data_IF_207237624543
#
_entry.id   IF_207237624543
#
_cell.length_a   1.000
_cell.length_b   1.000
_cell.length_c   1.000
_cell.angle_alpha   90.00
_cell.angle_beta   90.00
_cell.angle_gamma   90.00
#
_symmetry.space_group_name_H-M   'P 1'
#
loop_
_entity.id
_entity.type
_entity.pdbx_description
1 polymer ?
#
# COMPACT_ATOMS: atom_id res chain seq x y z
N UNK A 1 9.86 -12.53 11.89
CA UNK A 1 9.05 -11.81 12.50
C UNK A 1 8.20 -12.72 14.51
N UNK A 2 8.36 -11.35 14.90
CA UNK A 2 7.77 -12.10 16.17
C UNK A 2 6.74 -11.94 15.90
N UNK A 3 5.22 -12.54 17.21
CA UNK A 3 4.13 -12.99 17.25
C UNK A 3 3.48 -11.59 17.05
N UNK A 4 4.07 -10.54 17.89
CA UNK A 4 3.35 -9.11 17.58
C UNK A 4 3.72 -8.80 16.58
N UNK A 5 4.52 -8.45 16.03
CA UNK A 5 4.89 -7.69 14.70
C UNK A 5 3.81 -9.06 13.52
N UNK A 6 3.65 -9.94 13.58
CA UNK A 6 2.79 -10.66 12.71
C UNK A 6 1.39 -10.64 12.75
N UNK A 7 1.13 -10.33 13.73
CA UNK A 7 -0.16 -9.55 14.49
C UNK A 7 -0.62 -8.12 13.97
N UNK A 8 0.59 -7.30 13.92
CA UNK A 8 0.71 -5.87 13.25
C UNK A 8 0.50 -6.02 11.33
N UNK A 9 0.96 -7.13 10.81
CA UNK A 9 1.24 -6.97 9.69
C UNK A 9 -0.16 -7.90 8.87
N UNK A 10 -0.90 -8.62 10.10
CA UNK A 10 -2.25 -8.83 9.56
C UNK A 10 -3.03 -7.93 9.55
N UNK A 11 -2.92 -7.17 10.71
CA UNK A 11 -3.91 -5.93 10.54
C UNK A 11 -3.66 -4.99 9.35
N UNK A 12 -2.61 -4.46 9.32
CA UNK A 12 -2.01 -4.30 8.29
C UNK A 12 -2.72 -4.27 6.80
N UNK A 13 -2.65 -5.54 6.33
CA UNK A 13 -2.96 -6.25 5.40
C UNK A 13 -4.50 -5.87 5.44
N UNK A 14 -5.77 -6.02 6.22
CA UNK A 14 -6.51 -5.63 6.49
C UNK A 14 -7.19 -4.89 6.20
N UNK A 15 -5.92 -3.45 6.79
CA UNK A 15 -5.80 -1.94 6.50
C UNK A 15 -6.57 -1.73 4.70
N UNK A 16 -5.05 -2.12 4.11
CA UNK A 16 -4.97 -2.13 2.85
C UNK A 16 -6.15 -2.66 2.07
N UNK A 17 -6.76 -3.57 2.54
CA UNK A 17 -7.47 -4.07 1.67
C UNK A 17 -9.11 -3.08 2.08
N UNK A 18 -9.21 -2.91 3.11
CA UNK A 18 -10.28 -1.73 3.49
C UNK A 18 -10.11 -0.63 2.46
N UNK A 19 -8.88 0.16 2.59
CA UNK A 19 -8.64 1.16 1.83
C UNK A 19 -8.81 1.04 0.60
N UNK A 20 -8.27 0.18 -0.30
CA UNK A 20 -8.40 -0.22 -1.75
C UNK A 20 -9.98 -0.34 -2.29
N UNK A 21 -10.45 -1.38 -1.42
CA UNK A 21 -12.21 -1.39 -1.58
C UNK A 21 -12.78 0.39 -1.61
N UNK A 22 -12.66 0.80 -0.76
CA UNK A 22 -13.08 2.08 -0.02
C UNK A 22 -12.56 3.12 -1.13
N UNK A 23 -11.13 2.81 -1.88
CA UNK A 23 -10.66 3.82 -3.00
C UNK A 23 -11.19 4.19 -3.72
N UNK A 24 -11.92 5.77 -4.61
CA UNK A 24 -12.34 6.05 -5.86
C UNK A 24 -11.77 4.99 -7.24
N UNK A 25 -10.29 4.91 -7.12
CA UNK A 25 -9.67 4.16 -8.05
C UNK A 25 -9.20 2.72 -7.12
N UNK A 26 -9.87 1.73 -7.41
CA UNK A 26 -9.24 0.20 -7.21
C UNK A 26 -7.83 -0.20 -7.56
N UNK A 27 -6.98 -0.76 -7.16
CA UNK A 27 -5.72 -1.64 -7.57
C UNK A 27 -5.86 -2.62 -7.32
N UNK A 28 -5.41 -4.01 -8.22
CA UNK A 28 -5.43 -5.13 -8.51
C UNK A 28 -4.78 -5.84 -7.04
N UNK A 29 -4.71 -5.61 -5.74
CA UNK A 29 -4.48 -6.07 -4.91
C UNK A 29 -4.23 -7.47 -4.79
N UNK A 30 -3.22 -8.42 -4.28
CA UNK A 30 -2.69 -9.43 -4.35
C UNK A 30 -1.63 -9.77 -3.06
N UNK A 31 -1.91 -10.62 -2.06
CA UNK A 31 -0.55 -11.25 -1.20
C UNK A 31 -0.23 -12.64 -1.36
N UNK A 32 1.13 -12.42 -1.71
CA UNK A 32 1.72 -13.37 -2.32
C UNK A 32 2.38 -13.93 -1.09
N UNK A 33 2.79 -15.61 -1.34
CA UNK A 33 4.05 -15.79 -0.52
C UNK A 33 2.62 -16.19 0.70
N UNK A 34 1.81 -16.59 0.78
CA UNK A 34 1.14 -16.25 1.71
C UNK A 34 0.58 -17.78 2.37
N UNK A 35 1.24 -17.57 3.75
CA UNK A 35 1.64 -18.77 4.05
C UNK A 35 2.38 -18.92 6.16
N UNK A 36 2.64 -19.62 6.42
CA UNK A 36 2.91 -19.93 7.55
C UNK A 36 2.42 -19.55 8.92
N UNK A 37 2.84 -19.09 9.70
CA UNK A 37 1.95 -18.40 11.05
C UNK A 37 1.20 -16.57 10.33
N UNK A 38 1.28 -16.44 9.79
CA UNK A 38 0.38 -15.39 8.75
C UNK A 38 -0.87 -15.85 8.44
N UNK A 39 -1.08 -16.88 7.60
CA UNK A 39 -1.98 -17.68 6.97
C UNK A 39 -2.37 -18.53 8.25
N UNK A 40 -1.87 -19.42 9.01
CA UNK A 40 -2.51 -19.75 10.48
C UNK A 40 -3.90 -19.03 10.91
N UNK A 41 -3.24 -17.19 11.10
CA UNK A 41 -3.82 -16.15 11.79
C UNK A 41 -5.46 -15.46 10.94
N UNK A 42 -4.78 -15.81 9.65
CA UNK A 42 -5.87 -15.49 8.50
C UNK A 42 -6.94 -16.28 8.76
N UNK A 43 -6.74 -18.03 8.54
CA UNK A 43 -7.89 -19.10 8.80
C UNK A 43 -8.49 -19.39 10.20
N UNK A 44 -8.20 -18.30 11.17
CA UNK A 44 -8.34 -18.88 12.34
C UNK A 44 -8.89 -17.61 13.36
N UNK A 45 -8.65 -16.16 12.90
CA UNK A 45 -8.69 -15.47 13.57
C UNK A 45 -9.39 -14.36 12.63
N UNK A 46 -8.91 -14.23 11.61
CA UNK A 46 -9.81 -13.25 10.24
C UNK A 46 -10.31 -13.76 9.74
N UNK A 47 -11.06 -15.54 9.49
CA UNK A 47 -11.71 -16.06 9.09
C UNK A 47 -12.91 -15.44 7.96
N UNK A 48 -13.14 -14.39 7.86
CA UNK A 48 -14.29 -13.41 6.95
C UNK A 48 -13.54 -12.92 5.65
N UNK A 49 -11.76 -12.95 5.95
CA UNK A 49 -10.89 -12.65 4.87
C UNK A 49 -11.42 -13.69 3.85
N UNK A 50 -11.51 -14.82 3.33
CA UNK A 50 -12.00 -15.53 2.23
C UNK A 50 -13.31 -15.16 1.50
N UNK A 51 -14.22 -14.11 2.36
CA UNK A 51 -15.08 -13.36 1.51
C UNK A 51 -14.87 -12.15 1.09
N UNK A 52 -13.21 -11.63 0.89
CA UNK A 52 -12.82 -10.39 0.63
C UNK A 52 -13.18 -10.42 -0.68
N UNK A 53 -12.96 -9.46 -1.85
CA UNK A 53 -13.49 -9.15 -2.75
C UNK A 53 -12.66 -8.44 -3.58
N UNK A 54 -12.10 -8.73 -4.63
CA UNK A 54 -10.67 -7.41 -5.55
C UNK A 54 -9.12 -7.79 -4.83
N UNK A 55 -9.56 -9.01 -3.91
CA UNK A 55 -8.20 -9.40 -3.38
C UNK A 55 -7.72 -10.42 -3.67
N UNK A 56 -6.63 -11.20 -4.09
CA UNK A 56 -6.31 -12.89 -4.36
C UNK A 56 -5.37 -12.49 -3.04
N UNK A 57 -5.18 -13.66 -2.61
CA UNK A 57 -4.32 -14.84 -1.77
C UNK A 57 -3.62 -16.06 -2.67
N UNK A 58 -2.21 -15.88 -2.51
CA UNK A 58 -1.39 -16.41 -3.26
C UNK A 58 0.00 -17.15 -2.58
N UNK A 59 -0.07 -18.67 -2.98
CA UNK A 59 1.20 -19.14 -1.97
C UNK A 59 2.31 -18.66 -2.83
N UNK A 60 2.49 -18.71 -4.26
CA UNK A 60 3.48 -18.17 -5.10
C UNK A 60 4.12 -16.75 -4.56
N UNK A 61 5.52 -16.95 -4.96
CA UNK A 61 6.11 -15.60 -4.74
C UNK A 61 5.96 -14.42 -5.96
N UNK A 62 6.20 -13.21 -5.31
CA UNK A 62 6.26 -12.03 -6.04
C UNK A 62 6.82 -12.14 -7.34
N UNK A 63 7.86 -12.81 -7.89
CA UNK A 63 8.16 -12.85 -9.03
C UNK A 63 6.78 -13.74 -10.39
N UNK A 64 6.34 -14.98 -9.58
CA UNK A 64 5.00 -15.31 -10.65
C UNK A 64 3.89 -15.07 -10.12
N UNK A 65 3.35 -14.15 -8.98
CA UNK A 65 2.08 -13.26 -8.71
C UNK A 65 2.42 -11.88 -9.67
N UNK A 66 3.67 -11.34 -10.31
CA UNK A 66 3.54 -10.22 -10.86
C UNK A 66 3.59 -10.50 -12.03
N UNK A 67 4.05 -11.91 -12.75
CA UNK A 67 3.43 -12.45 -14.28
C UNK A 67 2.12 -12.51 -14.62
N UNK A 68 1.31 -13.14 -13.08
CA UNK A 68 -0.01 -13.36 -12.97
C UNK A 68 -0.86 -12.18 -13.27
N UNK A 69 0.08 -11.08 -12.36
CA UNK A 69 -0.94 -9.53 -12.25
C UNK A 69 -1.17 -9.48 -13.75
N UNK A 70 -0.19 -9.39 -14.94
CA UNK A 70 0.04 -9.07 -16.08
C UNK A 70 -1.47 -9.81 -16.85
N UNK A 71 -1.76 -10.45 -16.66
CA UNK A 71 -3.10 -11.17 -17.09
C UNK A 71 -4.00 -10.53 -16.60
N UNK A 72 -4.31 -10.34 -14.92
CA UNK A 72 -5.86 -9.34 -14.18
C UNK A 72 -5.59 -8.09 -14.84
N UNK A 73 -4.43 -7.67 -15.33
CA UNK A 73 -4.77 -6.22 -15.96
C UNK A 73 -4.99 -5.87 -17.18
N UNK A 74 -5.15 -7.09 -17.81
CA UNK A 74 -5.95 -7.11 -19.46
C UNK A 74 -7.53 -7.62 -19.15
N UNK A 75 -7.80 -8.31 -18.48
CA UNK A 75 -8.99 -8.59 -17.94
C UNK A 75 -10.60 -8.16 -17.77
N UNK A 76 -11.26 -8.01 -18.49
CA UNK A 76 -12.38 -7.30 -17.80
C UNK A 76 -12.52 -7.81 -16.17
N UNK A 77 -12.69 -6.93 -15.45
CA UNK A 77 -12.92 -7.26 -14.12
C UNK A 77 -11.85 -7.96 -13.25
N UNK A 78 -11.04 -7.61 -12.71
CA UNK A 78 -10.65 -8.43 -11.34
C UNK A 78 -11.26 -9.76 -11.05
N UNK A 79 -10.85 -10.65 -11.65
CA UNK A 79 -12.23 -11.97 -11.30
C UNK A 79 -13.03 -12.29 -12.57
N UNK A 80 -12.96 -12.71 -13.54
CA UNK A 80 -13.97 -14.02 -14.01
C UNK A 80 -12.83 -15.43 -13.63
N UNK A 81 -13.56 -15.68 -12.15
CA UNK A 81 -13.74 -16.74 -11.39
C UNK A 81 -14.73 -17.94 -11.42
N UNK A 82 -14.51 -18.86 -12.77
CA UNK A 82 -14.80 -20.24 -12.50
C UNK A 82 -14.49 -20.72 -11.25
N UNK A 83 -15.75 -20.99 -10.13
CA UNK A 83 -15.30 -21.41 -9.30
C UNK A 83 -15.31 -23.31 -9.46
N UNK A 84 -14.32 -23.46 -9.28
CA UNK A 84 -14.42 -25.32 -8.95
C UNK A 84 -13.09 -25.55 -8.43
N UNK A 85 -12.88 -26.15 -7.49
CA UNK A 85 -12.07 -27.01 -6.97
C UNK A 85 -10.80 -27.39 -7.75
N UNK A 86 -9.95 -27.18 -6.49
CA UNK A 86 -8.31 -28.13 -6.62
C UNK A 86 -8.97 -29.10 -5.01
N UNK A 87 -9.52 -29.88 -5.28
CA UNK A 87 -9.36 -31.14 -4.15
C UNK A 87 -7.82 -31.94 -4.56
N UNK A 88 -6.88 -31.61 -3.57
CA UNK A 88 -5.88 -32.31 -3.01
C UNK A 88 -5.41 -33.98 -3.08
N UNK A 89 -5.64 -34.32 -4.18
CA UNK A 89 -5.52 -36.00 -4.23
C UNK A 89 -4.36 -36.61 -3.49
N UNK A 90 -4.34 -36.91 -2.33
CA UNK A 90 -4.04 -37.74 -1.14
C UNK A 90 -3.10 -38.76 -2.25
N UNK A 91 -1.83 -39.04 -2.46
CA UNK A 91 -1.17 -40.18 -3.16
C UNK A 91 -1.27 -41.28 -2.41
N UNK A 92 -2.02 -42.36 -2.69
CA UNK A 92 -2.01 -43.79 -2.41
C UNK A 92 -0.75 -44.78 -2.20
N UNK A 93 -0.18 -44.87 -1.38
CA UNK A 93 0.31 -46.24 -1.66
C UNK A 93 -0.35 -46.73 -0.83
N UNK A 94 -0.58 -48.00 -1.86
CA UNK A 94 -1.06 -49.84 -1.85
C UNK A 94 -0.27 -50.44 -1.08
N UNK A 95 -1.27 -51.05 -0.40
CA UNK A 95 -0.50 -52.49 -0.30
C UNK A 95 -2.20 -53.24 0.54
N UNK A 96 -2.56 -54.51 -0.36
CA UNK A 96 -3.43 -55.54 -0.02
C UNK A 96 -4.66 -55.99 0.75
N UNK A 97 -5.53 -56.46 0.01
CA UNK A 97 -6.35 -57.17 0.11
C UNK A 97 -6.55 -58.09 1.77
N UNK A 98 -7.24 -58.41 2.73
CA UNK A 98 -8.09 -59.99 2.89
C UNK A 98 -9.60 -59.68 3.75
N UNK A 99 -10.39 -60.36 3.33
CA UNK A 99 -11.58 -60.62 3.90
C UNK A 99 -12.20 -61.20 4.91
N UNK A 100 -12.26 -61.04 6.03
CA UNK A 100 -13.03 -62.35 7.17
C UNK A 100 -13.56 -61.39 7.65
N UNK A 101 -14.84 -61.08 8.36
CA UNK A 101 -15.97 -62.54 8.30
C UNK A 101 -16.79 -62.00 9.59
N UNK A 102 -18.12 -62.22 9.36
CA UNK A 102 -18.95 -61.60 10.82
C UNK A 102 -18.73 -62.13 12.30
N UNK A 103 -19.58 -62.07 13.08
CA UNK A 103 -20.11 -61.77 14.32
C UNK A 103 -19.49 -60.74 15.30
N UNK A 104 -20.31 -60.13 16.61
CA UNK A 104 -21.85 -59.95 16.69
C UNK A 104 -21.34 -59.98 18.53
N UNK A 105 -23.09 -59.39 18.69
CA UNK A 105 -23.51 -59.12 19.83
C UNK A 105 -22.66 -58.11 21.40
N UNK A 106 -22.87 -57.46 22.39
CA UNK A 106 -23.88 -57.18 23.06
C UNK A 106 -24.02 -55.88 23.85
N UNK A 107 -25.50 -55.53 23.66
CA UNK A 107 -25.65 -55.07 24.88
C UNK A 107 -25.41 -53.79 25.70
N UNK A 108 -25.65 -53.07 27.00
CA UNK A 108 -26.92 -52.33 27.00
C UNK A 108 -27.42 -50.79 27.61
N UNK A 109 -27.91 -50.09 27.40
CA UNK A 109 -28.65 -49.05 28.94
C UNK A 109 -28.16 -49.22 29.89
N UNK A 110 -28.16 -47.81 30.57
CA UNK A 110 -28.96 -47.22 31.32
C UNK A 110 -30.01 -46.02 31.48
N UNK A 111 -31.03 -45.83 31.45
CA UNK A 111 -31.81 -44.32 31.27
C UNK A 111 -32.33 -43.80 33.22
N UNK A 112 -31.85 -43.06 33.06
CA UNK A 112 -33.17 -42.07 34.38
C UNK A 112 -33.19 -40.59 34.15
N UNK A 113 -34.28 -40.76 34.55
CA UNK A 113 -35.43 -39.40 34.22
C UNK A 113 -35.46 -38.98 35.52
N UNK A 114 -36.10 -37.55 35.48
CA UNK A 114 -37.19 -36.50 36.51
C UNK A 114 -36.51 -35.71 36.81
N UNK A 115 -37.20 -34.55 37.42
CA UNK A 115 -38.64 -34.20 36.68
C UNK A 115 -38.44 -32.50 36.98
N UNK A 116 -39.28 -31.35 36.68
CA UNK A 116 -39.09 -30.35 36.81
C UNK A 116 -39.85 -29.69 38.18
N UNK A 117 -40.18 -28.68 38.50
CA UNK A 117 -41.37 -28.15 38.68
C UNK A 117 -41.59 -26.42 38.30
N UNK A 118 -42.68 -26.07 37.96
CA UNK A 118 -42.85 -24.62 36.72
C UNK A 118 -43.30 -23.69 38.39
N UNK A 119 -42.46 -22.59 38.44
CA UNK A 119 -43.89 -20.98 38.66
C UNK A 119 -43.63 -19.95 37.74
N UNK A 120 -44.49 -19.28 37.15
CA UNK A 120 -44.55 -18.29 36.34
C UNK A 120 -43.89 -16.75 36.90
N UNK A 121 -43.69 -16.15 36.29
CA UNK A 121 -44.17 -14.71 35.73
C UNK A 121 -43.53 -13.84 34.81
N UNK A 122 -44.35 -12.95 33.68
CA UNK A 122 -45.19 -12.50 32.88
C UNK A 122 -44.02 -10.74 32.01
N UNK A 123 -43.89 -11.32 30.62
CA UNK A 123 -44.33 -10.19 30.31
C UNK A 123 -43.63 -10.06 28.94
N UNK A 124 -44.47 -10.48 27.51
CA UNK A 124 -44.55 -9.35 26.38
C UNK A 124 -43.08 -9.17 25.43
N UNK A 125 -42.89 -9.23 24.40
CA UNK A 125 -43.23 -8.22 23.47
C UNK A 125 -42.55 -9.07 21.81
N UNK A 126 -43.65 -9.11 21.35
CA UNK A 126 -43.53 -9.92 19.72
C UNK A 126 -43.13 -8.69 19.08
N UNK A 127 -42.16 -8.56 18.03
CA UNK A 127 -41.72 -7.14 16.89
C UNK A 127 -41.98 -7.83 15.87
N UNK A 128 -42.14 -7.88 14.71
CA UNK A 128 -42.48 -8.28 13.65
C UNK A 128 -41.33 -7.83 13.00
N UNK A 129 -40.26 -8.63 12.10
CA UNK A 129 -39.06 -8.47 11.01
C UNK A 129 -39.60 -8.07 10.11
N UNK A 130 -39.85 -6.61 10.11
CA UNK A 130 -40.06 -5.90 8.58
C UNK A 130 -38.79 -6.40 7.31
N UNK A 131 -39.28 -7.48 6.54
CA UNK A 131 -38.19 -7.14 5.53
C UNK A 131 -37.74 -5.73 4.73
N UNK A 132 -36.31 -5.15 5.26
CA UNK A 132 -35.80 -4.46 5.04
C UNK A 132 -35.49 -4.33 3.33
N UNK A 133 -36.13 -3.78 2.79
CA UNK A 133 -35.91 -3.40 1.17
C UNK A 133 -34.06 -3.80 0.78
N UNK A 134 -34.72 -4.58 -0.23
CA UNK A 134 -33.38 -4.75 -1.26
C UNK A 134 -33.37 -3.84 -2.34
N UNK A 135 -31.96 -2.60 -1.64
CA UNK A 135 -31.66 -1.50 -2.50
C UNK A 135 -30.73 -2.32 -3.34
N UNK A 136 -31.22 -2.13 -4.46
CA UNK A 136 -30.54 -2.71 -5.57
C UNK A 136 -29.01 -2.21 -5.51
N UNK A 137 -28.15 -3.55 -5.50
CA UNK A 137 -26.81 -3.51 -5.92
C UNK A 137 -26.40 -2.83 -6.79
N UNK A 138 -25.40 -1.74 -6.83
CA UNK A 138 -24.78 -1.35 -8.10
C UNK A 138 -24.18 -2.61 -8.97
N UNK A 139 -23.95 -2.31 -9.89
CA UNK A 139 -23.37 -3.43 -10.90
C UNK A 139 -21.68 -3.12 -10.29
N UNK A 140 -21.00 -4.20 -9.52
CA UNK A 140 -19.48 -3.94 -9.64
C UNK A 140 -18.90 -3.43 -10.67
N UNK A 141 -18.09 -2.16 -10.39
CA UNK A 141 -17.06 -1.42 -11.75
C UNK A 141 -16.38 -2.48 -12.31
N UNK A 142 -16.36 -2.64 -13.86
CA UNK A 142 -15.72 -3.50 -14.26
C UNK A 142 -14.15 -2.92 -14.61
N UNK A 143 -13.16 -3.85 -14.25
CA UNK A 143 -12.13 -3.41 -13.73
C UNK A 143 -11.50 -3.36 -15.54
N UNK A 144 -10.41 -2.86 -16.16
CA UNK A 144 -10.28 -2.88 -17.67
C UNK A 144 -10.27 -1.65 -18.30
N UNK A 145 -10.55 -0.71 -17.43
CA UNK A 145 -10.73 0.57 -17.77
C UNK A 145 -9.53 1.32 -17.27
N UNK A 146 -9.06 2.80 -17.80
CA UNK A 146 -8.40 3.72 -17.70
C UNK A 146 -9.37 4.89 -16.83
N UNK A 147 -9.23 4.86 -15.80
CA UNK A 147 -9.61 5.94 -14.73
C UNK A 147 -8.15 6.77 -14.00
N UNK A 148 -8.84 7.75 -12.87
CA UNK A 148 -7.91 9.01 -11.98
C UNK A 148 -6.98 9.23 -13.25
N UNK A 149 -5.84 9.33 -12.50
CA UNK A 149 -4.88 9.44 -13.35
C UNK A 149 -4.85 9.38 -14.98
N UNK A 150 -4.69 8.27 -14.67
CA UNK A 150 -5.10 6.95 -15.87
C UNK A 150 -5.64 7.53 -17.22
N UNK A 151 -6.54 8.16 -16.50
CA UNK A 151 -8.19 8.44 -17.73
C UNK A 151 -7.65 9.47 -19.09
N UNK A 152 -6.34 9.54 -18.94
CA UNK A 152 -5.28 10.82 -20.17
C UNK A 152 -5.30 9.76 -21.25
N UNK A 153 -5.05 8.26 -20.82
CA UNK A 153 -4.52 6.85 -21.85
C UNK A 153 -6.49 6.56 -22.72
N UNK A 154 -7.49 6.75 -21.97
CA UNK A 154 -8.50 6.00 -22.62
C UNK A 154 -8.93 5.92 -23.82
N UNK A 155 -8.13 7.05 -24.87
CA UNK A 155 -8.61 7.12 -25.94
C UNK A 155 -7.66 7.16 -26.92
N UNK A 156 -6.64 6.64 -26.71
CA UNK A 156 -5.88 6.28 -26.78
C UNK A 156 -6.05 5.03 -28.05
N UNK A 157 -5.45 4.74 -29.29
CA UNK A 157 -5.71 4.08 -30.61
C UNK A 157 -4.84 2.45 -30.01
N UNK A 158 -5.34 1.32 -30.08
CA UNK A 158 -5.27 -0.29 -29.76
C UNK A 158 -3.76 -0.38 -30.15
N UNK A 159 -3.45 0.12 -31.00
CA UNK A 159 -1.63 -0.07 -31.01
C UNK A 159 -0.85 0.76 -29.89
N UNK A 160 -1.54 1.71 -29.10
CA UNK A 160 -0.42 2.50 -28.51
C UNK A 160 -0.93 1.80 -27.09
N UNK A 161 -2.21 1.45 -26.66
CA UNK A 161 -2.31 0.43 -25.43
C UNK A 161 -1.86 -0.82 -25.39
N UNK A 162 -1.41 -0.96 -26.18
CA UNK A 162 -0.46 -2.16 -26.36
C UNK A 162 1.38 -2.36 -26.21
N UNK A 163 1.70 -0.44 -26.81
CA UNK A 163 2.92 -0.50 -26.63
C UNK A 163 2.80 -0.23 -24.91
N UNK A 164 1.68 0.45 -24.30
CA UNK A 164 1.58 0.83 -22.90
C UNK A 164 1.84 -0.63 -21.95
N UNK A 165 0.87 -1.59 -22.40
CA UNK A 165 1.07 -2.85 -21.84
C UNK A 165 2.49 -3.75 -21.60
N UNK A 166 3.14 -3.44 -23.08
CA UNK A 166 4.61 -4.03 -22.97
C UNK A 166 5.06 -3.10 -22.13
N UNK A 167 5.35 -1.73 -21.79
CA UNK A 167 6.38 -0.99 -21.18
C UNK A 167 6.14 -1.29 -19.64
N UNK A 168 4.65 -1.91 -19.29
CA UNK A 168 4.09 -2.00 -18.08
C UNK A 168 5.35 -2.90 -17.10
N UNK A 169 5.98 -2.16 -15.60
CA UNK A 169 6.74 -2.27 -15.26
C UNK A 169 6.57 -3.44 -13.91
N UNK A 170 7.30 -4.21 -13.03
CA UNK A 170 7.65 -4.33 -12.28
C UNK A 170 8.38 -4.09 -11.42
N UNK A 171 8.30 -3.41 -10.34
CA UNK A 171 9.08 -2.26 -9.32
C UNK A 171 8.88 -2.84 -7.55
N UNK A 172 9.88 -3.34 -6.94
CA UNK A 172 9.64 -3.70 -5.77
C UNK A 172 10.07 -2.33 -4.77
N UNK A 173 8.78 -1.51 -4.54
CA UNK A 173 9.23 -0.62 -3.33
C UNK A 173 10.25 -0.86 -1.87
N UNK A 174 11.09 0.07 -1.76
CA UNK A 174 12.12 -0.09 -0.91
C UNK A 174 12.80 1.18 -0.37
N UNK A 175 12.84 1.64 0.60
CA UNK A 175 13.80 2.77 0.85
C UNK A 175 15.15 2.49 1.01
N UNK A 176 15.42 1.48 0.68
CA UNK A 176 16.81 1.13 0.25
C UNK A 176 17.21 1.48 -1.34
N UNK A 177 16.20 1.84 -1.95
CA UNK A 177 16.79 1.88 -3.16
C UNK A 177 17.51 3.16 -3.55
N UNK A 178 18.40 2.87 -4.92
CA UNK A 178 19.11 4.17 -5.04
C UNK A 178 17.98 5.16 -6.08
N UNK A 179 17.34 4.35 -7.02
CA UNK A 179 16.14 4.90 -7.66
C UNK A 179 14.86 5.32 -7.08
N UNK A 180 14.11 7.16 -7.29
CA UNK A 180 12.99 7.40 -6.62
C UNK A 180 12.03 7.09 -7.76
N UNK A 181 11.34 6.55 -7.50
CA UNK A 181 9.40 6.32 -7.74
C UNK A 181 8.94 7.53 -8.37
N UNK A 182 9.50 8.30 -9.99
CA UNK A 182 8.62 9.88 -9.43
C UNK A 182 6.94 9.80 -10.05
N UNK A 183 6.73 8.53 -10.90
CA UNK A 183 5.39 8.32 -11.26
C UNK A 183 4.99 6.90 -11.21
N UNK A 184 3.69 6.54 -10.91
CA UNK A 184 3.43 5.09 -11.13
C UNK A 184 2.56 4.65 -12.97
N UNK A 185 3.25 3.78 -13.09
CA UNK A 185 2.31 3.75 -14.87
C UNK A 185 1.30 3.11 -15.11
N UNK A 186 0.38 2.74 -16.04
CA UNK A 186 -0.50 1.49 -16.10
C UNK A 186 0.31 0.15 -16.70
N UNK A 187 -0.67 -0.65 -16.48
CA UNK A 187 0.32 -2.23 -16.05
C UNK A 187 1.02 -2.63 -15.66
N UNK A 188 1.69 -2.18 -14.49
CA UNK A 188 2.81 -2.23 -13.79
C UNK A 188 2.57 -2.31 -12.21
N UNK A 189 3.34 -3.26 -11.85
CA UNK A 189 2.88 -4.03 -10.71
C UNK A 189 3.83 -3.60 -9.77
N UNK A 190 3.54 -3.13 -8.29
CA UNK A 190 4.43 -2.47 -7.61
C UNK A 190 4.45 -3.29 -6.42
N UNK A 191 5.31 -4.15 -5.84
CA UNK A 191 5.37 -5.06 -4.70
C UNK A 191 6.15 -4.00 -3.23
N UNK A 192 4.97 -4.25 -2.50
CA UNK A 192 5.35 -3.98 -1.26
C UNK A 192 5.82 -5.29 -0.01
N UNK A 193 7.07 -4.38 0.55
CA UNK A 193 7.67 -5.48 1.82
C UNK A 193 6.16 -5.73 2.71
N UNK A 194 6.01 -7.25 2.34
CA UNK A 194 4.60 -7.71 4.00
C UNK A 194 6.18 -7.26 4.94
N UNK A 195 6.49 -7.13 6.15
CA UNK A 195 7.23 -6.88 6.93
C UNK A 195 6.82 -5.75 8.26
N UNK A 196 6.65 -6.12 8.91
CA UNK A 196 6.73 -5.33 10.43
C UNK A 196 8.19 -5.79 11.51
N UNK A 197 9.33 -4.82 11.20
CA UNK A 197 10.36 -5.22 12.02
C UNK A 197 10.96 -3.79 12.42
N UNK A 198 10.17 -2.47 12.06
CA UNK A 198 10.49 -1.29 12.59
C UNK A 198 11.55 -0.57 12.29
N UNK A 199 12.58 -1.56 11.11
CA UNK A 199 13.36 -1.22 10.61
C UNK A 199 15.19 -1.45 11.05
N UNK A 200 14.59 -2.61 11.61
CA UNK A 200 15.55 -3.78 12.05
C UNK A 200 16.67 -3.91 10.79
N UNK A 201 16.09 -4.92 10.30
CA UNK A 201 16.68 -5.41 8.71
C UNK A 201 16.87 -4.67 7.86
N UNK A 202 17.73 -3.62 8.27
CA UNK A 202 18.10 -2.66 6.70
C UNK A 202 18.06 -3.65 5.88
N UNK A 203 17.81 -2.43 4.61
CA UNK A 203 17.89 -3.37 3.13
C UNK A 203 17.92 -4.95 3.10
N UNK A 204 17.12 -5.57 3.67
CA UNK A 204 16.43 -6.57 3.37
C UNK A 204 15.17 -6.74 1.81
N UNK A 205 14.74 -6.08 2.01
CA UNK A 205 13.91 -5.91 1.04
C UNK A 205 14.63 -5.59 -0.50
N UNK A 206 15.42 -4.73 -0.70
CA UNK A 206 16.28 -4.06 -1.39
C UNK A 206 17.01 -5.41 -1.65
N UNK A 207 17.44 -6.24 -0.78
CA UNK A 207 18.35 -7.28 -1.45
C UNK A 207 17.38 -8.55 -1.96
N UNK A 208 16.49 -8.58 -1.57
CA UNK A 208 15.72 -9.33 -1.85
C UNK A 208 15.05 -9.26 -3.22
N UNK A 209 14.90 -8.11 -3.80
CA UNK A 209 14.54 -7.84 -4.84
C UNK A 209 15.83 -7.95 -5.80
N UNK A 210 17.25 -7.27 -5.95
CA UNK A 210 18.29 -7.37 -6.73
C UNK A 210 18.23 -8.90 -6.89
N UNK A 211 18.23 -9.97 -5.68
CA UNK A 211 18.38 -11.34 -5.79
C UNK A 211 17.44 -12.01 -6.91
N UNK A 212 15.79 -11.50 -6.68
CA UNK A 212 15.21 -11.72 -7.90
C UNK A 212 15.25 -11.15 -9.07
N UNK A 213 16.27 -9.71 -8.96
CA UNK A 213 16.33 -9.28 -11.08
C UNK A 213 17.31 -10.15 -11.22
N UNK A 214 18.55 -10.80 -10.77
CA UNK A 214 19.64 -11.87 -10.74
C UNK A 214 18.65 -12.98 -11.53
N UNK A 215 18.04 -13.83 -10.36
CA UNK A 215 17.36 -14.88 -10.69
C UNK A 215 16.38 -14.78 -11.85
N UNK A 216 15.35 -13.59 -12.29
CA UNK A 216 14.72 -13.13 -13.84
C UNK A 216 15.53 -13.35 -14.88
N UNK A 217 16.68 -12.49 -14.79
CA UNK A 217 17.86 -12.63 -16.00
C UNK A 217 18.25 -13.99 -16.22
N UNK A 218 18.59 -14.91 -15.03
CA UNK A 218 19.11 -15.98 -15.07
C UNK A 218 18.86 -17.26 -16.17
N UNK A 219 17.14 -17.04 -15.44
CA UNK A 219 15.83 -17.86 -15.97
C UNK A 219 15.52 -17.58 -17.31
N UNK A 220 16.10 -16.36 -17.84
CA UNK A 220 15.88 -15.58 -19.02
C UNK A 220 13.86 -15.29 -19.79
N UNK A 221 14.18 -15.01 -18.33
CA UNK A 221 12.28 -14.42 -18.17
C UNK A 221 12.38 -13.37 -18.72
N UNK A 222 11.32 -12.50 -19.20
CA UNK A 222 11.06 -11.48 -20.03
C UNK A 222 10.94 -10.10 -19.27
N UNK A 223 10.49 -9.89 -17.70
CA UNK A 223 10.22 -9.38 -16.82
C UNK A 223 11.78 -9.08 -16.49
N UNK A 224 11.52 -7.86 -15.85
CA UNK A 224 12.75 -7.14 -15.29
C UNK A 224 11.83 -6.47 -13.77
N UNK A 225 12.72 -6.89 -12.44
CA UNK A 225 11.82 -6.31 -10.98
C UNK A 225 12.86 -5.40 -11.12
N UNK A 226 12.42 -4.19 -11.04
CA UNK A 226 12.74 -2.88 -10.70
C UNK A 226 12.75 -2.53 -9.18
N UNK A 227 14.13 -1.83 -8.44
CA UNK A 227 13.79 -1.20 -7.21
C UNK A 227 13.35 0.26 -7.18
N UNK A 228 12.54 0.89 -6.43
CA UNK A 228 12.51 2.27 -6.07
C UNK A 228 12.07 2.53 -4.55
N UNK A 229 12.16 3.62 -4.49
CA UNK A 229 11.92 4.50 -2.75
C UNK A 229 11.06 5.33 -3.70
N UNK A 230 9.89 5.16 -2.46
CA UNK A 230 8.80 6.48 -3.16
C UNK A 230 9.46 7.83 -2.33
N UNK A 231 8.91 9.05 -3.46
CA UNK A 231 9.56 10.71 -3.08
C UNK A 231 9.70 11.53 -1.83
N UNK A 232 9.03 10.37 -0.66
CA UNK A 232 8.99 10.99 0.69
C UNK A 232 10.24 12.41 0.90
N UNK A 233 11.23 12.06 0.59
CA UNK A 233 11.94 13.20 1.07
C UNK A 233 12.44 13.83 0.18
N UNK A 234 11.89 14.54 -0.62
CA UNK A 234 11.55 16.10 -1.79
C UNK A 234 10.53 16.72 -1.40
N UNK A 235 9.41 15.74 -0.69
CA UNK A 235 8.12 16.33 -0.45
C UNK A 235 7.99 16.79 1.37
N UNK A 236 8.64 16.11 2.04
CA UNK A 236 8.56 16.19 3.26
C UNK A 236 9.97 16.05 4.17
N UNK A 237 9.84 17.45 5.08
CA UNK A 237 10.63 17.44 5.90
C UNK A 237 10.16 16.35 7.30
N UNK A 238 11.00 15.60 7.55
CA UNK A 238 10.91 14.64 8.38
C UNK A 238 11.88 14.81 9.59
N UNK A 239 11.83 14.86 11.00
CA UNK A 239 12.50 14.65 12.06
C UNK A 239 12.77 13.03 11.82
N UNK A 240 11.96 12.18 11.41
CA UNK A 240 11.63 10.96 11.37
C UNK A 240 11.85 9.78 10.47
N UNK A 241 12.26 8.42 10.81
CA UNK A 241 12.97 7.75 9.41
C UNK A 241 12.22 7.51 8.25
N UNK A 242 12.80 7.90 7.22
CA UNK A 242 11.89 8.02 6.05
C UNK A 242 11.42 6.33 5.52
N UNK A 243 10.91 5.55 6.40
CA UNK A 243 10.40 4.07 6.40
C UNK A 243 9.29 4.34 7.25
N UNK A 244 7.57 3.68 6.10
CA UNK A 244 6.63 3.50 6.59
C UNK A 244 6.14 2.12 6.79
N UNK A 245 5.26 2.12 7.44
CA UNK A 245 4.31 0.77 7.54
C UNK A 245 3.68 0.48 5.99
N UNK A 246 3.41 -0.91 5.74
CA UNK A 246 3.00 -1.60 4.61
C UNK A 246 1.72 -0.76 4.81
N UNK A 247 1.17 -0.63 5.61
CA UNK A 247 -0.36 -0.21 4.86
C UNK A 247 -0.36 1.26 4.83
N UNK A 248 0.12 2.37 5.25
CA UNK A 248 0.61 3.67 4.62
C UNK A 248 1.38 3.37 3.68
N UNK A 249 2.22 2.67 2.95
CA UNK A 249 2.97 2.80 1.52
C UNK A 249 1.35 2.57 0.65
N UNK A 250 0.68 1.25 0.54
CA UNK A 250 -0.45 0.99 -0.09
C UNK A 250 -1.24 2.44 -0.18
N UNK A 251 -2.17 2.92 1.29
CA UNK A 251 -2.71 4.03 0.89
C UNK A 251 -2.02 5.20 0.25
N UNK A 252 -0.78 5.85 0.12
CA UNK A 252 -0.46 6.71 -0.29
C UNK A 252 -0.53 5.85 -1.83
N UNK A 253 0.11 4.63 -2.33
CA UNK A 253 -0.51 5.02 -3.80
C UNK A 253 -1.96 4.75 -3.83
N UNK A 254 -2.42 4.15 -3.40
CA UNK A 254 -4.45 4.42 -3.53
C UNK A 254 -4.55 5.87 -4.13
N UNK A 255 -3.79 7.32 -2.85
CA UNK A 255 -4.46 8.01 -3.13
C UNK A 255 -3.47 9.07 -4.22
N UNK A 256 -2.10 8.38 -4.63
CA UNK A 256 -1.12 9.01 -5.68
C UNK A 256 -2.07 8.48 -6.84
N UNK A 257 -2.93 7.34 -6.73
CA UNK A 257 -4.19 6.91 -8.10
C UNK A 257 -5.32 8.35 -8.36
N UNK A 258 -5.64 8.93 -7.47
CA UNK A 258 -6.12 10.15 -7.24
C UNK A 258 -6.03 11.56 -7.52
N UNK A 259 -4.73 11.71 -7.02
CA UNK A 259 -4.10 12.61 -7.50
C UNK A 259 -3.13 13.30 -8.08
N UNK A 260 -2.74 12.52 -8.86
CA UNK A 260 -1.49 12.35 -9.42
C UNK A 260 0.03 12.92 -9.06
N UNK A 261 -0.20 13.14 -7.89
CA UNK A 261 0.77 14.13 -7.05
C UNK A 261 1.20 13.42 -5.55
N UNK A 262 2.44 13.33 -5.48
CA UNK A 262 3.56 13.01 -4.61
C UNK A 262 2.52 13.70 -2.80
N UNK A 263 3.37 14.96 -3.45
CA UNK A 263 3.33 15.57 -1.76
C UNK A 263 1.49 15.52 -1.25
N UNK A 264 0.90 16.04 -1.92
CA UNK A 264 -0.31 15.86 -1.68
C UNK A 264 -1.32 14.31 -1.06
N UNK A 265 -0.50 13.06 -2.21
CA UNK A 265 -0.74 11.81 -1.74
C UNK A 265 -0.27 11.54 0.00
N UNK A 266 1.08 12.23 0.12
CA UNK A 266 1.88 12.02 1.33
C UNK A 266 0.81 12.85 2.52
N UNK A 267 0.76 14.05 2.22
CA UNK A 267 -0.13 14.98 2.74
C UNK A 267 -1.60 14.05 3.75
N UNK A 268 -1.92 13.78 2.89
CA UNK A 268 -3.44 12.83 3.19
C UNK A 268 -3.51 11.76 3.90
N UNK A 269 -2.28 11.17 3.74
CA UNK A 269 -2.12 9.92 4.55
C UNK A 269 -1.11 10.10 5.72
N UNK A 270 0.47 10.44 5.97
CA UNK A 270 0.71 11.16 6.56
C UNK A 270 0.63 11.89 7.75
N UNK A 271 0.15 12.25 9.45
CA UNK A 271 -0.37 13.11 9.89
C UNK A 271 0.72 14.14 9.99
N UNK A 272 -0.18 15.62 10.20
CA UNK A 272 0.83 16.81 10.10
C UNK A 272 2.29 16.47 11.38
N UNK A 273 1.72 15.92 12.57
CA UNK A 273 2.75 15.68 13.48
C UNK A 273 3.70 14.75 13.40
N UNK A 274 4.14 14.47 12.58
CA UNK A 274 5.20 13.40 12.18
C UNK A 274 5.93 14.10 10.72
N UNK A 275 5.58 15.35 10.36
CA UNK A 275 6.83 16.24 9.79
C UNK A 275 5.97 16.22 8.29
N UNK A 276 4.51 16.67 8.19
CA UNK A 276 3.89 17.07 7.45
C UNK A 276 3.75 18.28 6.84
N UNK A 277 5.24 18.90 6.34
CA UNK A 277 5.14 20.12 5.75
C UNK A 277 5.51 20.07 4.38
N UNK A 278 5.17 20.68 3.37
CA UNK A 278 5.64 20.79 2.60
C UNK A 278 6.85 21.30 2.15
N UNK A 279 7.93 21.00 1.16
CA UNK A 279 9.11 21.46 0.78
C UNK A 279 8.90 22.95 -0.19
N UNK A 280 7.83 22.51 -1.41
CA UNK A 280 8.17 23.67 -2.08
C UNK A 280 7.51 25.00 -1.93
N UNK A 281 7.28 25.33 -0.66
CA UNK A 281 6.90 26.96 -0.11
C UNK A 281 8.12 27.55 0.28
N UNK A 282 9.00 26.54 0.51
CA UNK A 282 10.53 27.69 0.79
C UNK A 282 11.70 28.17 -0.06
N UNK A 283 11.46 27.44 -1.74
CA UNK A 283 12.08 27.43 -2.12
C UNK A 283 11.89 28.29 -3.47
N UNK A 284 10.26 29.18 -3.51
CA UNK A 284 9.78 30.03 -3.93
C UNK A 284 9.46 31.14 -3.31
N UNK A 285 9.78 31.12 -1.80
CA UNK A 285 9.70 32.30 -1.44
C UNK A 285 11.26 33.06 -1.17
N UNK A 286 12.12 31.66 -1.28
CA UNK A 286 13.60 32.24 -1.35
C UNK A 286 14.19 33.20 -2.80
N UNK A 287 13.19 32.81 -3.85
CA UNK A 287 13.21 32.97 -5.29
C UNK A 287 12.35 34.52 -5.33
N UNK A 288 11.43 34.88 -4.81
CA UNK A 288 11.02 36.07 -4.30
C UNK A 288 11.80 36.80 -3.85
N UNK A 289 12.52 36.59 -2.78
CA UNK A 289 13.35 37.66 -1.94
C UNK A 289 14.99 38.07 -2.96
N UNK A 290 15.42 36.96 -3.80
CA UNK A 290 16.01 37.21 -4.65
C UNK A 290 15.87 38.22 -6.05
N UNK A 291 14.94 38.53 -6.13
CA UNK A 291 14.17 38.98 -7.53
C UNK A 291 14.12 40.46 -7.12
N UNK A 292 13.73 40.65 -5.52
CA UNK A 292 13.17 42.01 -5.04
C UNK A 292 14.87 42.79 -4.80
N UNK A 293 16.05 42.28 -4.64
CA UNK A 293 16.89 43.00 -4.33
C UNK A 293 17.93 43.37 -5.82
N UNK A 294 17.32 42.98 -6.63
CA UNK A 294 18.15 43.52 -8.36
C UNK A 294 17.31 44.58 -8.87
N UNK A 295 16.67 45.34 -8.79
CA UNK A 295 15.28 46.56 -8.95
C UNK A 295 15.47 47.69 -8.35
N UNK A 296 16.52 48.07 -7.82
CA UNK A 296 16.61 48.96 -6.50
C UNK A 296 17.63 50.03 -6.42
N UNK A 297 18.78 50.33 -7.45
CA UNK A 297 19.51 51.32 -7.74
C UNK A 297 19.68 52.03 -8.99
N UNK A 298 18.89 52.71 -9.54
CA UNK A 298 19.55 53.71 -10.37
C UNK A 298 18.94 55.20 -10.23
N UNK A 299 19.73 56.05 -10.22
CA UNK A 299 19.13 57.87 -10.24
C UNK A 299 18.91 58.64 -9.16
N UNK A 300 19.89 59.02 -7.98
CA UNK A 300 19.58 60.67 -8.05
C UNK A 300 20.67 61.28 -8.54
N UNK A 301 20.74 61.82 -9.29
CA UNK A 301 21.98 63.14 -9.93
C UNK A 301 22.48 63.93 -9.05
N UNK A 302 23.80 64.32 -8.61
CA UNK A 302 24.33 66.05 -8.79
C UNK A 302 23.80 66.92 -8.14
N UNK A 303 24.14 67.35 -7.07
CA UNK A 303 24.90 68.71 -7.37
C UNK A 303 26.26 69.24 -6.41
N UNK A 304 27.13 70.07 -7.27
CA UNK A 304 28.37 70.49 -6.64
C UNK A 304 28.54 71.93 -5.78
N UNK A 305 29.69 71.85 -5.51
CA UNK A 305 30.00 73.47 -4.98
C UNK A 305 29.93 73.11 -3.30
N UNK A 306 30.58 73.66 -2.35
CA UNK A 306 31.79 74.89 -2.67
C UNK A 306 32.70 74.46 -0.99
N UNK A 307 34.41 74.82 -1.12
CA UNK A 307 34.93 74.79 -0.33
C UNK A 307 35.23 74.40 1.18
N UNK A 308 36.15 74.51 2.23
CA UNK A 308 37.49 74.82 2.50
C UNK A 308 37.96 74.25 3.52
N UNK A 309 39.10 74.12 3.50
CA UNK A 309 40.24 74.23 4.73
C UNK A 309 40.03 73.85 6.17
N UNK A 310 41.13 73.75 6.79
CA UNK A 310 41.79 73.53 7.62
C UNK A 310 41.66 72.79 9.01
N UNK A 311 42.85 72.53 8.97
CA UNK A 311 43.68 71.72 10.25
C UNK A 311 43.50 71.57 11.46
N UNK A 312 43.66 69.99 12.26
CA UNK A 312 44.36 70.46 13.51
C UNK A 312 44.03 70.23 15.18
N UNK A 313 44.20 69.50 15.37
CA UNK A 313 45.13 69.03 17.38
C UNK A 313 44.00 69.26 18.20
N UNK A 314 44.58 68.45 19.18
CA UNK A 314 44.70 68.31 20.35
C UNK A 314 43.93 67.68 21.31
N UNK A 315 44.12 66.59 22.12
CA UNK A 315 44.13 65.78 23.40
C UNK A 315 43.60 66.83 24.55
N UNK A 316 42.34 66.19 25.31
CA UNK A 316 42.47 66.06 26.72
C UNK A 316 41.41 65.32 26.96
N UNK A 317 41.78 64.17 27.56
CA UNK A 317 41.70 63.24 29.09
C UNK A 317 41.53 64.06 30.32
N UNK A 318 40.67 64.24 31.34
CA UNK A 318 40.52 64.19 32.29
C UNK A 318 39.41 63.98 33.23
N UNK A 319 38.84 63.03 34.06
CA UNK A 319 38.21 63.26 35.39
C UNK A 319 37.18 62.93 35.70
N UNK A 320 36.25 62.29 36.22
CA UNK A 320 35.32 62.36 37.85
C UNK A 320 34.05 62.60 37.34
N UNK A 321 32.74 62.01 37.86
CA UNK A 321 32.95 61.42 39.09
C UNK A 321 32.30 60.20 38.87
#
# INVERSE_FOLDING_TARGET
MRDNERISLASQITRCYSDNKNSLFRAHLTVCSFGGQLRKRFDTILTHYTGWRGVRFLDEDFILASEMAKGWMLGEGGRKGNGKENETKKTGIGANEQTIGAEGIEEAKAATKETKPNSEDKAESNRETQPQSQQSRKPETEGGQFKGVFSKYADLADSDKKKLQEEGEVVYLTSDSPHTLTEMKPYSTYIIGGLVDKNREKGICYKRACEAAGKCKAEGRKMEVKTAKLPIGEYLEMSSRKVLATNHVNEIMLKWLECGDWGEAFMRVIPKRKGGKLREEEEKAAQEEEDEDEAGVEEEGLNEDNDEVVEEAGETGNHEE
#
